data_IF_549776860600
#
_entry.id   IF_549776860600
#
_cell.length_a   1.000
_cell.length_b   1.000
_cell.length_c   1.000
_cell.angle_alpha   90.00
_cell.angle_beta   90.00
_cell.angle_gamma   90.00
#
_symmetry.space_group_name_H-M   'P 1'
#
loop_
_entity.id
_entity.type
_entity.pdbx_description
1 polymer ?
#
# COMPACT_ATOMS: atom_id res chain seq x y z
N UNK A 1 8.22 20.32 -29.98
CA UNK A 1 7.12 21.67 -30.06
C UNK A 1 6.37 20.42 -28.87
N UNK A 2 5.34 21.34 -28.21
CA UNK A 2 4.38 21.14 -27.07
C UNK A 2 2.86 21.03 -27.67
N UNK A 3 1.99 20.44 -27.46
CA UNK A 3 0.93 20.54 -28.19
C UNK A 3 -0.30 21.07 -27.11
N UNK A 4 -0.73 21.89 -26.65
CA UNK A 4 -2.02 22.20 -25.75
C UNK A 4 -2.95 22.24 -26.32
N UNK A 5 -3.90 20.96 -26.09
CA UNK A 5 -5.35 20.93 -26.03
C UNK A 5 -6.52 21.18 -25.53
N UNK A 6 -6.87 21.84 -25.51
CA UNK A 6 -7.67 23.24 -24.87
C UNK A 6 -9.07 23.10 -25.22
N UNK A 7 -9.68 22.49 -26.13
CA UNK A 7 -10.97 22.01 -26.72
C UNK A 7 -11.36 20.71 -26.88
N UNK A 8 -12.26 20.44 -27.06
CA UNK A 8 -13.64 19.15 -26.70
C UNK A 8 -13.59 19.13 -28.29
N UNK A 9 -12.78 19.70 -29.32
CA UNK A 9 -12.62 19.06 -30.68
C UNK A 9 -11.19 18.92 -30.52
N UNK A 10 -10.12 19.43 -30.11
CA UNK A 10 -8.72 19.17 -29.72
C UNK A 10 -8.87 17.67 -29.52
N UNK A 11 -9.51 17.27 -28.06
CA UNK A 11 -9.61 16.12 -27.49
C UNK A 11 -9.65 14.94 -28.21
N UNK A 12 -10.62 15.43 -29.11
CA UNK A 12 -11.32 14.15 -30.14
C UNK A 12 -10.21 13.98 -30.98
N UNK A 13 -9.16 14.54 -31.86
CA UNK A 13 -7.88 14.50 -32.20
C UNK A 13 -7.34 13.59 -31.90
N UNK A 14 -7.33 13.16 -30.17
CA UNK A 14 -6.58 12.51 -30.17
C UNK A 14 -6.76 11.21 -30.08
N UNK A 15 -8.10 10.55 -30.71
CA UNK A 15 -8.74 9.57 -30.94
C UNK A 15 -8.11 8.71 -32.07
N UNK A 16 -7.11 9.25 -32.85
CA UNK A 16 -6.13 9.01 -34.10
C UNK A 16 -5.29 7.88 -33.26
N UNK A 17 -5.18 8.30 -31.38
CA UNK A 17 -3.93 7.34 -30.82
C UNK A 17 -5.22 6.07 -30.29
N UNK A 18 -6.30 6.02 -30.83
CA UNK A 18 -7.32 4.80 -30.10
C UNK A 18 -6.20 3.49 -30.37
N UNK A 19 -6.46 2.56 -28.82
CA UNK A 19 -5.39 1.22 -29.17
C UNK A 19 -4.47 1.43 -28.86
N UNK A 20 -3.91 2.50 -28.97
CA UNK A 20 -2.22 2.66 -28.62
C UNK A 20 -1.91 2.93 -27.07
N UNK A 21 -0.57 2.06 -27.14
CA UNK A 21 -0.09 2.33 -25.26
C UNK A 21 0.34 4.08 -25.31
N UNK A 22 0.02 4.03 -24.06
CA UNK A 22 0.02 5.26 -23.61
C UNK A 22 1.12 5.69 -22.18
N UNK A 23 1.85 6.95 -22.27
CA UNK A 23 2.23 7.53 -20.27
C UNK A 23 1.07 8.23 -20.71
N UNK A 24 0.73 8.34 -19.20
CA UNK A 24 -0.51 9.36 -19.03
C UNK A 24 0.18 9.58 -17.18
N UNK A 25 -0.09 11.11 -17.59
CA UNK A 25 0.53 11.48 -15.62
C UNK A 25 -0.39 12.78 -15.62
N UNK A 26 -0.52 12.24 -14.22
CA UNK A 26 -1.85 13.63 -13.57
C UNK A 26 -1.01 14.82 -12.75
N UNK A 27 -1.13 16.00 -13.46
CA UNK A 27 -0.26 16.63 -12.92
C UNK A 27 -1.05 17.79 -11.77
N UNK A 28 -0.93 17.87 -10.45
CA UNK A 28 -1.77 18.04 -9.31
C UNK A 28 -1.56 19.27 -9.20
N UNK A 29 -2.32 20.00 -8.31
CA UNK A 29 -2.78 21.36 -8.00
C UNK A 29 -1.13 21.73 -7.26
N UNK A 30 -0.69 20.43 -5.96
CA UNK A 30 0.60 20.33 -5.25
C UNK A 30 1.10 19.08 -5.41
N UNK A 31 2.13 18.65 -5.77
CA UNK A 31 2.94 17.58 -5.73
C UNK A 31 3.00 16.95 -3.93
N UNK A 32 2.84 17.64 -2.87
CA UNK A 32 3.22 17.74 -1.57
C UNK A 32 2.10 16.96 -0.59
N UNK A 33 1.09 17.10 -1.46
CA UNK A 33 -0.36 16.81 -0.86
C UNK A 33 -0.75 14.98 -1.25
N UNK A 34 -1.81 14.53 -0.48
CA UNK A 34 -2.32 13.38 -0.56
C UNK A 34 -3.02 13.26 -1.97
N UNK A 35 -3.27 12.65 -2.55
CA UNK A 35 -3.80 12.64 -4.06
C UNK A 35 -5.70 13.29 -3.52
N UNK A 36 -6.08 12.34 -2.46
CA UNK A 36 -7.51 12.93 -2.43
C UNK A 36 -7.46 14.31 -2.00
N UNK A 37 -6.66 15.22 -1.59
CA UNK A 37 -6.50 16.54 -0.74
C UNK A 37 -6.42 17.77 -2.21
N UNK A 38 -5.36 16.87 -3.02
CA UNK A 38 -4.90 17.84 -4.27
C UNK A 38 -5.72 17.67 -5.68
N UNK A 39 -6.36 18.69 -5.96
CA UNK A 39 -6.98 18.76 -7.79
C UNK A 39 -6.26 18.31 -8.65
N UNK A 40 -6.70 17.74 -9.89
CA UNK A 40 -5.76 17.93 -10.84
C UNK A 40 -5.80 18.92 -11.92
N UNK A 41 -4.65 19.72 -12.37
CA UNK A 41 -4.79 20.72 -13.05
C UNK A 41 -4.46 20.54 -14.50
N UNK A 42 -3.66 19.83 -15.16
CA UNK A 42 -3.54 19.18 -16.13
C UNK A 42 -3.44 17.42 -16.11
N UNK A 43 -3.77 17.46 -16.88
CA UNK A 43 -3.02 15.46 -17.76
C UNK A 43 -2.39 15.68 -19.28
N UNK A 44 -0.78 15.08 -18.62
CA UNK A 44 -0.28 14.76 -20.19
C UNK A 44 -0.60 13.21 -20.51
N UNK A 45 -0.40 13.58 -21.51
CA UNK A 45 -0.77 12.09 -22.56
C UNK A 45 0.47 12.04 -23.79
N UNK A 46 1.32 10.49 -23.50
CA UNK A 46 2.36 10.73 -24.28
C UNK A 46 2.11 8.81 -25.03
N UNK A 47 1.68 8.96 -26.10
CA UNK A 47 1.52 7.21 -27.02
C UNK A 47 3.20 7.04 -27.05
N UNK A 48 3.52 5.95 -26.36
CA UNK A 48 4.47 5.54 -26.28
C UNK A 48 5.51 5.73 -27.63
N UNK A 49 4.58 4.90 -28.68
CA UNK A 49 5.87 5.29 -30.63
C UNK A 49 5.47 6.05 -30.86
N UNK A 50 4.85 7.40 -30.17
CA UNK A 50 4.85 9.01 -30.94
C UNK A 50 5.78 9.80 -30.57
N UNK A 51 6.62 10.93 -31.15
CA UNK A 51 8.14 12.08 -30.65
C UNK A 51 7.51 12.32 -30.11
N UNK A 52 6.37 13.39 -29.81
CA UNK A 52 5.86 14.30 -29.48
C UNK A 52 4.60 14.05 -28.28
N UNK A 53 4.42 14.83 -26.84
CA UNK A 53 3.55 14.79 -25.81
C UNK A 53 1.93 15.61 -25.79
N UNK A 54 0.92 15.49 -24.97
CA UNK A 54 -0.34 16.26 -25.11
C UNK A 54 -0.24 16.91 -23.74
N UNK A 55 -0.44 18.37 -23.73
CA UNK A 55 -1.11 18.35 -22.34
C UNK A 55 -2.39 19.30 -22.33
N UNK A 56 -3.17 18.66 -21.57
CA UNK A 56 -4.80 18.97 -21.74
C UNK A 56 -4.52 19.81 -20.33
N UNK A 57 -4.94 21.58 -19.96
CA UNK A 57 -5.25 21.85 -19.10
C UNK A 57 -7.04 21.44 -18.43
N UNK A 58 -6.74 21.19 -17.21
CA UNK A 58 -7.96 20.88 -16.26
C UNK A 58 -8.54 22.05 -15.34
N UNK A 59 -7.92 22.65 -14.58
CA UNK A 59 -8.03 23.40 -13.71
C UNK A 59 -6.86 24.77 -13.54
N UNK A 60 -5.98 25.16 -14.65
CA UNK A 60 -4.84 25.84 -14.93
C UNK A 60 -5.07 27.06 -15.75
N UNK A 61 -4.65 28.27 -15.08
CA UNK A 61 -4.69 29.75 -15.34
C UNK A 61 -4.84 29.56 -16.91
N UNK A 62 -3.70 29.41 -17.57
CA UNK A 62 -3.46 29.25 -18.82
C UNK A 62 -4.14 28.44 -20.10
N UNK A 63 -5.34 27.74 -19.40
CA UNK A 63 -6.17 26.78 -20.44
C UNK A 63 -7.45 27.27 -20.24
N UNK A 64 -8.51 27.06 -21.02
CA UNK A 64 -10.02 26.59 -20.98
C UNK A 64 -9.81 26.00 -20.11
N UNK A 65 -9.93 24.85 -19.49
CA UNK A 65 -10.26 23.79 -18.55
C UNK A 65 -11.29 22.56 -19.82
N UNK A 66 -10.42 21.53 -19.70
CA UNK A 66 -11.42 20.56 -20.31
C UNK A 66 -12.09 19.38 -19.06
N UNK A 67 -13.56 19.38 -19.00
CA UNK A 67 -13.98 18.48 -18.19
C UNK A 67 -13.45 16.84 -18.01
N UNK A 68 -13.55 16.79 -17.03
CA UNK A 68 -12.66 15.18 -16.28
C UNK A 68 -13.56 14.04 -17.10
N UNK A 69 -14.95 14.14 -17.62
CA UNK A 69 -15.63 13.40 -18.31
C UNK A 69 -15.58 13.32 -19.40
N UNK A 70 -15.38 13.75 -20.37
CA UNK A 70 -14.67 14.19 -21.59
C UNK A 70 -13.01 13.61 -21.89
N UNK A 71 -12.00 13.76 -20.86
CA UNK A 71 -10.65 13.30 -20.62
C UNK A 71 -10.88 11.42 -20.41
N UNK A 72 -12.06 11.54 -19.41
CA UNK A 72 -12.44 9.96 -18.95
C UNK A 72 -12.50 8.99 -20.08
N UNK A 73 -13.36 9.99 -21.00
CA UNK A 73 -13.82 8.86 -22.76
C UNK A 73 -12.84 8.83 -23.50
N UNK A 74 -12.22 10.12 -23.36
CA UNK A 74 -10.78 9.58 -24.61
C UNK A 74 -9.72 8.74 -23.77
N UNK A 75 -9.39 8.76 -22.20
CA UNK A 75 -8.47 7.80 -22.48
C UNK A 75 -9.13 5.97 -21.71
N UNK A 76 -10.22 6.01 -22.41
CA UNK A 76 -10.85 4.49 -22.40
C UNK A 76 -10.52 4.78 -23.53
N UNK A 77 -10.41 5.18 -24.47
CA UNK A 77 -10.51 4.54 -25.81
C UNK A 77 -8.62 4.03 -26.17
N UNK A 78 -7.65 4.28 -25.36
CA UNK A 78 -6.41 4.18 -25.59
C UNK A 78 -6.31 2.53 -25.45
N UNK A 79 -5.22 1.97 -25.36
CA UNK A 79 -4.68 0.87 -24.86
C UNK A 79 -4.50 0.82 -23.59
N UNK A 80 -2.93 -0.03 -23.11
CA UNK A 80 -2.63 0.18 -21.84
C UNK A 80 -2.41 1.66 -21.63
N UNK A 81 -2.69 2.18 -20.64
CA UNK A 81 -1.96 3.47 -19.88
C UNK A 81 -0.99 3.28 -18.92
N UNK A 82 -0.01 3.48 -19.06
CA UNK A 82 1.24 3.34 -18.34
C UNK A 82 1.23 4.65 -17.79
N UNK A 83 1.26 4.76 -16.13
CA UNK A 83 0.81 5.62 -14.97
C UNK A 83 2.00 4.82 -14.20
N UNK A 84 2.60 6.44 -13.13
CA UNK A 84 3.63 6.43 -12.74
C UNK A 84 3.19 5.76 -10.89
N UNK A 85 2.60 5.97 -10.78
CA UNK A 85 1.25 5.62 -9.20
C UNK A 85 -0.17 5.34 -9.83
N UNK A 86 -0.44 4.19 -9.88
CA UNK A 86 -1.63 3.92 -10.49
C UNK A 86 -2.77 4.06 -9.40
N UNK A 87 -2.32 3.97 -8.10
CA UNK A 87 -3.24 4.50 -7.03
C UNK A 87 -3.66 6.05 -6.41
N UNK A 88 -2.56 6.88 -7.24
CA UNK A 88 -2.53 8.23 -7.34
C UNK A 88 -3.24 8.73 -8.20
N UNK A 89 -3.23 8.34 -9.81
CA UNK A 89 -4.07 8.14 -10.78
C UNK A 89 -5.66 7.98 -10.62
N UNK A 90 -5.78 6.83 -9.78
CA UNK A 90 -7.52 6.75 -9.89
C UNK A 90 -8.25 7.52 -8.93
N UNK A 91 -7.90 7.80 -7.64
CA UNK A 91 -8.21 9.29 -6.82
C UNK A 91 -8.81 10.85 -8.28
N UNK A 92 -8.46 10.66 -9.45
CA UNK A 92 -8.53 11.50 -10.18
C UNK A 92 -9.39 11.15 -11.65
N UNK A 93 -8.89 10.02 -12.11
CA UNK A 93 -9.99 9.65 -12.93
C UNK A 93 -10.25 8.09 -13.15
N UNK A 94 -11.16 7.69 -13.46
CA UNK A 94 -11.55 5.88 -13.65
C UNK A 94 -11.39 5.21 -14.72
N UNK A 95 -10.50 4.69 -15.25
CA UNK A 95 -10.38 4.25 -16.71
C UNK A 95 -9.56 2.89 -16.57
N UNK A 96 -9.82 2.28 -17.19
CA UNK A 96 -9.96 0.37 -17.71
C UNK A 96 -8.26 0.50 -18.39
N UNK A 97 -7.49 -0.45 -17.93
CA UNK A 97 -6.27 -0.84 -19.08
C UNK A 97 -4.90 0.30 -17.76
N UNK A 98 -5.09 0.57 -16.89
CA UNK A 98 -3.92 1.33 -16.24
C UNK A 98 -3.13 0.34 -15.55
N UNK A 99 -1.69 0.57 -15.82
CA UNK A 99 -0.25 0.15 -15.31
C UNK A 99 0.49 0.67 -14.87
N UNK A 100 0.97 0.21 -13.47
CA UNK A 100 1.29 0.78 -12.17
C UNK A 100 2.94 0.72 -12.71
N UNK A 101 3.49 1.42 -13.39
CA UNK A 101 5.16 1.31 -13.33
C UNK A 101 5.84 1.04 -12.08
N UNK A 102 5.77 2.44 -11.11
CA UNK A 102 6.34 1.73 -9.69
C UNK A 102 6.36 0.21 -9.42
N UNK A 103 5.14 -0.58 -9.37
CA UNK A 103 4.91 -1.84 -9.16
C UNK A 103 5.44 -2.68 -10.23
N UNK A 104 5.96 -2.09 -11.44
CA UNK A 104 6.47 -3.29 -12.63
C UNK A 104 7.69 -3.04 -12.46
N UNK A 105 8.58 -2.13 -11.81
CA UNK A 105 10.07 -1.71 -11.55
C UNK A 105 9.73 -2.86 -10.06
N UNK A 106 9.19 -2.71 -8.70
CA UNK A 106 9.55 -2.75 -7.70
C UNK A 106 9.19 -4.49 -7.79
N UNK A 107 8.30 -5.04 -8.58
CA UNK A 107 7.70 -6.93 -8.75
C UNK A 107 9.52 -7.60 -9.59
N UNK A 108 9.56 -6.60 -10.50
CA UNK A 108 11.12 -7.26 -11.53
C UNK A 108 11.94 -6.85 -10.37
N UNK A 109 12.51 -5.98 -10.01
CA UNK A 109 13.96 -5.67 -9.16
C UNK A 109 13.82 -5.26 -7.62
N UNK A 110 12.59 -5.14 -7.30
CA UNK A 110 12.21 -5.31 -5.30
C UNK A 110 12.61 -3.27 -5.18
N UNK A 111 12.74 -2.53 -6.11
CA UNK A 111 12.65 -1.31 -5.31
C UNK A 111 11.98 -0.66 -6.13
N UNK A 112 11.62 0.39 -5.38
CA UNK A 112 10.63 1.68 -5.32
C UNK A 112 11.28 2.99 -6.69
N UNK A 113 10.67 3.15 -7.07
CA UNK A 113 11.24 3.98 -8.35
C UNK A 113 10.64 5.59 -8.01
N UNK A 114 11.63 6.79 -7.79
CA UNK A 114 11.69 7.96 -7.34
C UNK A 114 12.08 8.70 -8.90
N UNK A 115 11.20 9.65 -9.18
CA UNK A 115 10.81 10.39 -10.14
C UNK A 115 12.17 11.38 -10.42
N UNK A 116 12.75 11.88 -11.68
CA UNK A 116 13.27 12.80 -11.67
C UNK A 116 13.79 14.40 -11.04
N UNK A 117 14.02 15.12 -9.83
CA UNK A 117 13.92 16.27 -9.40
C UNK A 117 13.77 17.50 -10.57
N UNK A 118 12.33 18.15 -10.02
CA UNK A 118 12.11 18.94 -11.23
C UNK A 118 13.40 19.95 -11.57
N UNK A 119 13.17 20.06 -12.87
CA UNK A 119 14.14 21.40 -13.52
C UNK A 119 14.42 22.38 -12.32
N UNK A 120 15.44 23.43 -12.08
CA UNK A 120 15.74 23.86 -11.06
C UNK A 120 15.15 25.18 -10.94
N UNK A 121 13.87 25.89 -12.02
CA UNK A 121 13.24 26.82 -12.97
C UNK A 121 12.12 26.36 -11.86
N UNK A 122 11.56 25.19 -11.17
CA UNK A 122 10.41 25.12 -10.58
C UNK A 122 11.11 25.58 -8.58
N UNK A 123 12.08 25.93 -8.59
CA UNK A 123 12.66 26.10 -7.10
C UNK A 123 11.92 27.73 -6.78
N UNK A 124 12.07 28.12 -8.15
CA UNK A 124 11.34 29.63 -7.79
C UNK A 124 9.98 29.91 -7.86
N UNK A 125 9.04 29.25 -9.05
CA UNK A 125 7.85 28.90 -8.06
C UNK A 125 7.46 28.71 -6.50
N UNK A 126 8.19 27.68 -6.33
CA UNK A 126 7.79 26.84 -5.04
C UNK A 126 8.30 27.65 -3.88
N UNK A 127 9.22 28.29 -4.07
CA UNK A 127 9.82 29.24 -3.27
C UNK A 127 9.29 30.76 -2.94
N UNK A 128 8.73 31.06 -4.25
CA UNK A 128 7.53 32.04 -4.14
C UNK A 128 5.92 31.71 -3.37
N UNK A 129 5.75 30.58 -3.64
CA UNK A 129 4.03 29.76 -3.33
C UNK A 129 4.01 29.33 -2.63
N UNK A 130 5.40 29.20 -1.56
CA UNK A 130 5.37 27.74 -0.79
C UNK A 130 4.71 27.68 0.03
N UNK A 131 3.11 29.12 0.41
CA UNK A 131 2.28 28.93 1.58
C UNK A 131 1.15 28.43 0.70
N UNK A 132 1.20 28.42 -0.39
CA UNK A 132 0.00 27.88 -1.11
C UNK A 132 -0.07 26.37 -1.68
N UNK A 133 -1.57 26.05 -1.03
CA UNK A 133 -1.83 24.67 -1.69
C UNK A 133 -1.93 24.36 -3.46
N UNK A 134 -1.72 25.15 -4.11
CA UNK A 134 -2.00 25.09 -4.92
C UNK A 134 -0.59 25.49 -6.21
N UNK A 135 0.07 25.20 -5.58
CA UNK A 135 1.75 25.78 -6.20
C UNK A 135 1.59 25.53 -7.87
N UNK A 136 1.65 24.57 -8.40
CA UNK A 136 1.90 24.32 -9.65
C UNK A 136 0.69 25.24 -10.52
N UNK A 137 -0.33 25.63 -9.67
CA UNK A 137 -0.77 26.68 -10.97
C UNK A 137 -0.32 27.72 -11.05
N UNK A 138 0.97 27.91 -10.77
CA UNK A 138 1.58 29.22 -10.90
C UNK A 138 2.70 29.48 -11.90
N UNK A 139 2.76 27.57 -11.71
CA UNK A 139 4.18 27.14 -13.21
C UNK A 139 3.65 26.99 -14.59
N UNK A 140 3.58 27.58 -15.44
CA UNK A 140 3.85 27.73 -16.59
C UNK A 140 3.34 26.63 -17.13
N UNK A 141 2.53 26.49 -17.89
CA UNK A 141 1.96 25.17 -18.94
C UNK A 141 2.84 24.70 -19.81
N UNK A 142 3.74 25.42 -20.56
CA UNK A 142 4.70 24.66 -21.33
C UNK A 142 6.02 24.02 -20.05
N UNK A 143 6.08 24.55 -18.37
CA UNK A 143 7.29 23.97 -17.93
C UNK A 143 6.64 22.66 -17.11
N UNK A 144 5.06 22.69 -16.73
CA UNK A 144 4.50 21.59 -16.39
C UNK A 144 4.79 20.44 -17.42
N UNK A 145 4.61 20.59 -18.80
CA UNK A 145 4.84 20.24 -19.91
C UNK A 145 6.16 19.03 -20.20
N UNK A 146 7.22 20.36 -20.01
CA UNK A 146 8.61 19.89 -20.22
C UNK A 146 9.30 18.92 -18.80
N UNK A 147 8.33 19.14 -17.58
CA UNK A 147 8.73 18.31 -16.42
C UNK A 147 7.77 16.82 -16.29
N UNK A 148 6.84 17.03 -17.67
CA UNK A 148 6.23 15.21 -17.77
C UNK A 148 6.93 14.85 -19.10
N UNK A 149 7.56 15.46 -19.91
CA UNK A 149 8.75 14.85 -20.48
C UNK A 149 9.48 14.39 -20.56
N UNK A 150 10.06 14.93 -19.17
CA UNK A 150 11.60 14.63 -18.32
C UNK A 150 11.15 13.05 -17.53
N UNK A 151 9.49 13.09 -17.10
CA UNK A 151 9.76 11.98 -16.54
C UNK A 151 9.42 10.78 -17.31
N UNK A 152 8.61 11.26 -18.71
CA UNK A 152 8.15 9.85 -19.59
C UNK A 152 9.52 9.59 -20.47
N UNK A 153 10.77 10.07 -20.39
CA UNK A 153 12.01 9.94 -21.11
C UNK A 153 13.34 8.89 -19.99
N UNK A 154 12.61 9.53 -18.72
CA UNK A 154 13.43 8.89 -17.42
C UNK A 154 12.16 7.49 -17.72
N UNK A 155 11.11 7.30 -17.51
CA UNK A 155 10.36 5.34 -17.34
C UNK A 155 10.37 5.24 -18.49
N UNK A 156 10.40 5.49 -19.43
CA UNK A 156 10.46 4.79 -20.92
C UNK A 156 11.28 3.46 -20.56
N UNK A 157 12.46 3.95 -20.51
CA UNK A 157 13.52 2.37 -20.35
C UNK A 157 12.67 1.37 -19.40
N UNK A 158 12.54 1.92 -18.12
CA UNK A 158 11.69 1.10 -17.10
C UNK A 158 10.32 0.78 -18.16
N UNK A 159 9.81 1.22 -18.57
CA UNK A 159 8.89 0.29 -19.07
C UNK A 159 8.69 -0.59 -19.72
N UNK A 160 9.95 -0.55 -21.16
CA UNK A 160 10.52 -1.07 -21.91
C UNK A 160 11.38 -2.92 -21.14
N UNK A 161 11.89 -2.71 -20.02
CA UNK A 161 12.75 -3.37 -19.33
C UNK A 161 11.72 -3.92 -18.45
N UNK A 162 10.75 -3.78 -17.87
CA UNK A 162 10.16 -3.84 -16.30
C UNK A 162 8.50 -4.83 -17.78
N UNK A 163 8.58 -4.69 -18.68
CA UNK A 163 7.27 -5.24 -19.23
C UNK A 163 7.08 -6.73 -19.59
N UNK A 164 7.86 -7.91 -19.30
CA UNK A 164 7.76 -8.96 -18.38
C UNK A 164 7.10 -9.67 -17.81
N UNK A 165 6.93 -8.39 -16.81
CA UNK A 165 6.39 -8.46 -15.04
C UNK A 165 4.49 -8.50 -15.32
N UNK A 166 4.27 -8.23 -16.50
CA UNK A 166 2.72 -7.78 -16.75
C UNK A 166 2.10 -9.66 -17.33
N UNK A 167 3.01 -10.77 -17.77
CA UNK A 167 2.96 -11.61 -17.97
C UNK A 167 3.33 -12.51 -16.87
N UNK A 168 3.56 -12.04 -15.69
CA UNK A 168 3.43 -12.85 -14.30
C UNK A 168 2.31 -13.03 -13.70
N UNK A 169 2.22 -13.91 -12.97
CA UNK A 169 0.81 -14.39 -12.28
C UNK A 169 0.35 -13.56 -11.08
N UNK A 170 1.86 -12.52 -10.69
CA UNK A 170 1.16 -12.09 -9.32
C UNK A 170 0.90 -10.61 -9.85
N UNK A 171 1.26 -10.22 -10.84
CA UNK A 171 0.84 -8.87 -11.77
C UNK A 171 -0.71 -8.58 -11.64
N UNK A 172 -1.69 -9.07 -11.52
CA UNK A 172 -2.65 -9.02 -11.71
C UNK A 172 -3.23 -8.93 -10.59
N UNK A 173 -2.86 -9.66 -9.64
CA UNK A 173 -2.95 -9.61 -7.87
C UNK A 173 -2.35 -8.31 -7.53
N UNK A 174 -1.66 -7.61 -7.67
CA UNK A 174 -0.94 -6.48 -7.20
C UNK A 174 -1.66 -5.40 -8.03
N UNK A 175 -1.92 -5.29 -9.09
CA UNK A 175 -1.86 -4.36 -10.29
C UNK A 175 -3.47 -3.58 -10.04
N UNK A 176 -4.03 -4.64 -10.18
CA UNK A 176 -5.76 -4.32 -9.70
C UNK A 176 -6.19 -5.26 -8.51
N UNK A 177 -6.42 -5.85 -7.82
CA UNK A 177 -6.94 -6.20 -6.66
C UNK A 177 -6.04 -5.58 -5.48
N UNK A 178 -4.48 -5.71 -5.54
CA UNK A 178 -3.88 -4.92 -4.31
C UNK A 178 -4.29 -3.62 -4.14
N UNK A 179 -4.03 -3.38 -5.37
CA UNK A 179 -4.07 -1.34 -5.39
C UNK A 179 -5.20 -1.25 -5.14
N UNK A 180 -6.44 -1.80 -5.64
CA UNK A 180 -7.73 -1.13 -5.38
C UNK A 180 -8.43 -1.55 -3.97
N UNK A 181 -7.84 -2.46 -3.59
CA UNK A 181 -8.38 -2.60 -2.24
C UNK A 181 -7.56 -2.17 -0.91
N UNK A 182 -6.41 -1.32 -1.13
CA UNK A 182 -5.93 -0.34 -0.70
C UNK A 182 -6.41 1.31 -0.84
N UNK A 183 -6.40 1.13 -2.37
CA UNK A 183 -7.49 2.68 -2.46
C UNK A 183 -8.80 3.04 -1.48
N UNK A 184 -9.21 1.81 -1.60
CA UNK A 184 -10.52 1.86 -1.07
C UNK A 184 -10.45 2.08 0.03
N UNK A 185 -9.36 1.15 1.68
CA UNK A 185 -9.50 0.95 2.88
C UNK A 185 -9.06 2.39 3.38
N UNK A 186 -7.79 3.05 2.65
CA UNK A 186 -7.62 4.41 2.55
C UNK A 186 -8.44 6.02 2.79
N UNK A 187 -10.13 5.32 2.15
CA UNK A 187 -10.63 6.47 1.96
C UNK A 187 -10.87 7.06 3.10
N UNK A 188 -11.37 6.56 4.33
CA UNK A 188 -12.01 7.08 5.23
C UNK A 188 -11.38 8.30 6.21
N UNK A 189 -9.86 7.41 6.36
CA UNK A 189 -8.88 8.93 7.14
C UNK A 189 -8.98 8.67 8.42
N UNK A 190 -8.93 9.59 9.23
CA UNK A 190 -8.30 9.29 10.79
C UNK A 190 -8.62 10.81 10.95
N UNK A 191 -9.51 11.46 11.78
CA UNK A 191 -10.08 12.41 12.86
C UNK A 191 -8.92 12.66 13.77
N UNK A 192 -8.11 13.76 13.69
CA UNK A 192 -7.07 14.19 15.04
C UNK A 192 -7.52 15.72 15.80
N UNK A 193 -7.10 15.66 16.78
CA UNK A 193 -7.44 16.46 17.65
C UNK A 193 -6.31 17.76 17.23
N UNK A 194 -6.75 18.54 15.90
CA UNK A 194 -5.70 19.07 15.44
C UNK A 194 -4.44 19.49 16.25
N UNK A 195 -4.53 20.80 16.49
CA UNK A 195 -3.58 21.66 17.74
C UNK A 195 -2.62 20.49 18.37
N UNK A 196 -3.05 19.18 19.49
CA UNK A 196 -2.10 18.26 19.93
C UNK A 196 -1.34 17.24 18.81
N UNK A 197 -2.11 17.17 17.73
CA UNK A 197 -1.80 16.00 16.86
C UNK A 197 -0.28 17.03 16.07
N UNK A 198 -0.92 18.12 15.20
CA UNK A 198 0.82 18.98 14.89
C UNK A 198 1.51 19.48 16.01
N UNK A 199 1.32 19.49 17.21
CA UNK A 199 2.51 19.73 18.38
C UNK A 199 3.43 18.23 18.97
N UNK A 200 2.45 17.15 18.22
CA UNK A 200 3.22 16.08 18.78
C UNK A 200 3.79 15.81 17.35
N UNK A 201 3.30 15.45 15.60
CA UNK A 201 3.61 15.23 14.78
C UNK A 201 4.39 16.10 13.64
N UNK A 202 4.38 17.51 14.17
CA UNK A 202 5.06 18.53 13.45
C UNK A 202 6.71 18.40 13.37
N UNK A 203 7.51 17.95 12.26
CA UNK A 203 7.62 18.88 11.04
C UNK A 203 7.03 17.06 10.19
N UNK A 204 6.87 16.27 10.52
CA UNK A 204 6.16 14.71 10.04
C UNK A 204 5.35 14.96 8.80
N UNK A 205 4.76 15.57 9.28
CA UNK A 205 2.75 15.46 8.13
C UNK A 205 3.01 17.30 8.68
N UNK A 206 2.97 17.82 6.96
CA UNK A 206 2.80 19.18 6.41
C UNK A 206 1.34 19.47 7.08
N UNK A 207 1.04 20.88 7.14
CA UNK A 207 -0.11 21.27 7.50
C UNK A 207 -1.25 21.27 6.80
N UNK A 208 -0.79 20.96 5.29
CA UNK A 208 -1.97 21.23 4.23
C UNK A 208 -2.53 19.38 4.12
N UNK A 209 -1.49 18.45 4.34
CA UNK A 209 -2.19 17.41 4.56
C UNK A 209 -3.30 17.02 5.66
N UNK A 210 -3.86 18.33 5.84
CA UNK A 210 -5.29 17.72 6.91
C UNK A 210 -5.75 18.59 6.33
N UNK A 211 -6.87 17.88 6.38
CA UNK A 211 -8.40 19.07 6.02
C UNK A 211 -9.57 18.76 7.21
N UNK A 212 -10.12 19.55 7.79
CA UNK A 212 -11.18 19.50 8.12
C UNK A 212 -10.93 18.51 9.15
N UNK A 213 -9.73 18.64 9.63
CA UNK A 213 -8.91 17.97 10.89
C UNK A 213 -9.05 16.38 10.48
N UNK A 214 -9.04 15.87 9.43
CA UNK A 214 -8.94 14.59 8.59
C UNK A 214 -7.25 14.35 8.02
N UNK A 215 -6.96 13.59 8.53
CA UNK A 215 -5.47 13.08 7.52
C UNK A 215 -5.63 11.94 7.18
N UNK A 216 -4.99 11.61 6.22
CA UNK A 216 -5.27 9.69 5.29
C UNK A 216 -3.85 9.43 5.43
N UNK A 217 -3.66 8.23 5.43
CA UNK A 217 -2.61 7.07 5.30
C UNK A 217 -2.41 7.60 3.60
N UNK A 218 -1.34 6.65 3.03
CA UNK A 218 -0.99 6.33 1.66
C UNK A 218 -0.14 5.09 2.05
N UNK A 219 -1.34 4.07 1.56
CA UNK A 219 -0.32 2.79 1.54
C UNK A 219 0.15 2.55 -0.02
N UNK A 220 1.87 2.01 0.01
CA UNK A 220 2.60 1.74 -1.15
C UNK A 220 2.91 -0.01 -1.39
N UNK A 221 2.96 -0.76 -2.33
CA UNK A 221 3.34 -1.60 -2.14
C UNK A 221 4.37 -2.25 -3.05
N UNK A 222 5.56 -0.47 -3.54
CA UNK A 222 6.28 -0.56 -3.69
C UNK A 222 8.39 -1.21 -3.29
N UNK A 223 8.08 -2.61 -2.78
CA UNK A 223 8.82 -2.89 -1.74
C UNK A 223 9.22 -4.24 -2.31
N UNK A 224 10.27 -5.14 -1.94
CA UNK A 224 11.09 -6.40 -1.83
C UNK A 224 10.07 -7.13 -1.64
N UNK A 225 9.05 -7.09 -0.48
CA UNK A 225 7.80 -7.76 -0.43
C UNK A 225 6.75 -7.42 -0.38
N UNK A 226 6.18 -6.58 -1.44
CA UNK A 226 4.73 -6.26 -1.19
C UNK A 226 4.29 -5.70 0.02
N UNK A 227 4.60 -5.65 1.30
CA UNK A 227 4.83 -5.50 2.51
C UNK A 227 4.04 -3.78 2.60
N UNK A 228 2.75 -3.74 2.46
CA UNK A 228 2.21 -2.07 2.72
C UNK A 228 3.08 -0.95 3.62
N UNK A 229 3.96 0.03 2.92
CA UNK A 229 4.13 1.01 3.57
C UNK A 229 3.69 2.29 3.90
N UNK A 230 3.62 3.09 4.56
CA UNK A 230 3.21 4.61 4.48
C UNK A 230 3.53 5.48 3.88
N UNK A 231 3.46 6.06 2.62
CA UNK A 231 3.95 7.15 1.69
C UNK A 231 3.51 8.72 2.30
N UNK A 232 3.91 9.57 1.29
CA UNK A 232 3.40 11.19 1.41
C UNK A 232 3.45 11.74 2.71
N UNK A 233 5.05 11.90 3.35
CA UNK A 233 5.46 12.38 4.56
C UNK A 233 4.46 12.34 5.43
N UNK A 234 3.80 11.38 6.18
CA UNK A 234 2.38 11.50 6.54
C UNK A 234 3.62 10.61 8.18
N UNK A 235 2.66 10.30 9.27
CA UNK A 235 3.03 9.85 10.57
C UNK A 235 3.21 8.04 9.66
N UNK A 236 3.88 7.45 10.48
CA UNK A 236 4.18 5.91 10.08
C UNK A 236 3.40 5.51 11.88
N UNK A 237 2.36 5.83 11.15
CA UNK A 237 0.95 5.19 11.94
C UNK A 237 1.18 3.73 12.77
N UNK A 238 2.35 2.99 12.26
CA UNK A 238 2.00 1.61 12.62
C UNK A 238 3.24 1.57 13.78
N UNK A 239 3.98 2.04 13.49
CA UNK A 239 5.18 2.87 14.40
C UNK A 239 5.33 3.39 15.44
N UNK A 240 3.88 4.12 16.07
CA UNK A 240 3.84 4.58 17.48
C UNK A 240 3.57 3.69 18.51
N UNK A 241 4.23 4.06 19.35
CA UNK A 241 4.38 3.49 20.74
C UNK A 241 2.94 3.22 21.21
N UNK A 242 2.72 2.20 21.80
CA UNK A 242 0.96 2.15 22.23
C UNK A 242 1.03 2.91 23.43
N UNK A 243 1.96 3.44 24.36
CA UNK A 243 1.82 4.21 25.40
C UNK A 243 1.94 5.68 25.16
N UNK A 244 2.28 6.08 23.98
CA UNK A 244 2.36 7.20 24.34
C UNK A 244 1.04 8.63 23.64
N UNK A 245 1.34 9.44 24.13
CA UNK A 245 0.41 10.70 23.91
C UNK A 245 0.05 11.06 22.53
N UNK A 246 1.26 10.60 21.71
CA UNK A 246 0.70 10.64 20.60
C UNK A 246 -0.60 9.77 19.80
N UNK A 247 -1.02 8.77 20.30
CA UNK A 247 -2.27 8.22 20.09
C UNK A 247 -3.39 8.60 20.44
N UNK A 248 -3.16 9.57 21.73
CA UNK A 248 -4.74 9.96 22.10
C UNK A 248 -4.86 11.64 21.04
N UNK A 249 -4.17 12.17 20.16
CA UNK A 249 -4.27 13.20 18.88
C UNK A 249 -4.92 12.29 18.27
N UNK A 250 -5.29 11.01 17.91
CA UNK A 250 -6.15 10.02 16.43
C UNK A 250 -7.37 9.84 17.14
N UNK A 251 -8.49 10.22 16.49
CA UNK A 251 -9.54 10.44 17.18
C UNK A 251 -10.64 9.44 16.14
N UNK A 252 -11.78 8.89 16.60
CA UNK A 252 -12.55 8.49 15.54
C UNK A 252 -13.61 9.15 14.93
N UNK A 253 -14.37 9.20 13.52
CA UNK A 253 -14.90 10.31 12.82
C UNK A 253 -16.08 9.57 13.62
N UNK A 254 -16.65 8.64 13.52
CA UNK A 254 -18.17 7.97 14.50
C UNK A 254 -18.02 7.91 15.49
N UNK A 255 -18.20 7.11 16.33
CA UNK A 255 -18.17 7.05 17.73
C UNK A 255 -17.15 6.37 18.51
N UNK A 256 -16.62 5.87 17.85
CA UNK A 256 -15.10 4.58 18.81
C UNK A 256 -14.49 4.27 17.91
N UNK A 257 -12.86 3.43 17.60
CA UNK A 257 -12.05 2.87 17.24
C UNK A 257 -12.59 1.17 18.19
N UNK A 258 -12.42 0.46 17.01
CA UNK A 258 -12.17 -0.78 17.37
C UNK A 258 -11.19 -1.94 16.37
N UNK A 259 -9.83 -2.01 16.93
CA UNK A 259 -9.09 -2.49 16.61
C UNK A 259 -9.03 -3.84 16.84
N UNK A 260 -8.87 -5.19 15.84
CA UNK A 260 -9.17 -6.36 15.77
C UNK A 260 -7.10 -6.32 15.36
N UNK A 261 -6.46 -7.65 16.72
CA UNK A 261 -5.24 -7.85 16.26
C UNK A 261 -5.50 -9.28 16.16
N UNK A 262 -4.55 -10.27 14.85
CA UNK A 262 -4.28 -11.33 15.00
C UNK A 262 -3.79 -12.15 15.90
N UNK A 263 -3.90 -12.80 16.78
CA UNK A 263 -3.30 -13.67 17.49
C UNK A 263 -1.87 -14.82 17.19
N UNK A 264 -0.97 -14.50 17.10
CA UNK A 264 0.59 -14.86 16.48
C UNK A 264 0.31 -15.53 14.77
N UNK A 265 0.31 -14.21 14.47
CA UNK A 265 -0.25 -14.33 12.86
C UNK A 265 1.02 -15.04 11.80
N UNK A 266 2.03 -14.79 12.10
CA UNK A 266 3.18 -15.09 11.31
C UNK A 266 3.59 -16.65 12.08
N UNK A 267 3.36 -17.22 13.46
CA UNK A 267 3.15 -18.52 13.36
C UNK A 267 2.11 -19.27 12.99
N UNK A 268 1.03 -18.63 12.88
CA UNK A 268 -0.17 -19.26 11.75
C UNK A 268 0.09 -19.56 10.76
N UNK A 269 0.58 -18.58 10.12
CA UNK A 269 0.52 -18.65 8.86
C UNK A 269 1.85 -19.71 8.24
N UNK A 270 2.86 -19.92 9.09
CA UNK A 270 3.80 -20.51 8.92
C UNK A 270 3.42 -21.72 9.38
N UNK A 271 2.24 -22.34 10.30
CA UNK A 271 2.15 -23.55 10.68
C UNK A 271 1.04 -24.06 9.71
N UNK A 272 0.25 -23.45 9.16
CA UNK A 272 -0.25 -23.83 7.47
C UNK A 272 0.62 -24.40 6.53
N UNK A 273 1.62 -23.55 6.32
CA UNK A 273 2.62 -23.93 4.96
C UNK A 273 3.48 -25.21 5.71
N UNK A 274 4.24 -25.63 6.67
CA UNK A 274 4.38 -26.69 7.54
C UNK A 274 3.16 -27.80 7.80
N UNK A 275 2.29 -28.11 7.65
CA UNK A 275 1.02 -28.89 8.20
C UNK A 275 1.50 -29.19 9.36
N UNK A 276 1.82 -27.89 10.19
CA UNK A 276 1.37 -27.89 11.65
C UNK A 276 0.24 -27.79 11.87
N UNK A 277 -0.17 -28.12 13.32
CA UNK A 277 -1.72 -27.53 14.25
C UNK A 277 -1.26 -26.58 15.23
N UNK A 278 -1.80 -25.58 15.13
CA UNK A 278 -1.94 -25.02 16.00
C UNK A 278 -3.72 -24.74 16.31
N UNK A 279 -3.96 -25.02 18.29
CA UNK A 279 -5.24 -24.51 18.43
C UNK A 279 -5.50 -23.14 17.95
N UNK A 280 -7.08 -22.93 18.70
CA UNK A 280 -7.83 -21.81 18.99
C UNK A 280 -6.94 -20.71 20.04
N UNK A 281 -6.01 -21.51 20.89
CA UNK A 281 -5.31 -21.05 22.09
C UNK A 281 -4.54 -20.10 21.40
N UNK A 282 -4.15 -19.51 22.40
CA UNK A 282 -2.51 -18.17 22.10
C UNK A 282 -1.56 -19.10 21.07
N UNK A 283 -1.19 -18.91 20.27
CA UNK A 283 -0.37 -19.80 19.03
C UNK A 283 1.05 -19.73 20.24
N UNK A 284 1.49 -18.51 20.80
CA UNK A 284 2.58 -18.51 21.86
C UNK A 284 2.50 -19.28 23.47
N UNK A 285 1.17 -19.55 23.81
CA UNK A 285 1.64 -20.32 24.97
C UNK A 285 0.91 -21.64 24.66
N UNK A 286 0.56 -22.07 23.33
CA UNK A 286 0.71 -23.38 23.23
C UNK A 286 2.24 -24.23 22.67
N UNK A 287 3.04 -23.32 22.17
CA UNK A 287 4.78 -23.62 21.86
C UNK A 287 5.06 -23.15 23.23
N UNK A 288 5.10 -22.33 24.00
CA UNK A 288 5.89 -22.21 25.68
C UNK A 288 5.65 -23.42 26.42
N UNK A 289 4.18 -24.54 26.28
CA UNK A 289 4.21 -26.06 26.75
C UNK A 289 5.16 -26.51 26.17
N UNK A 290 5.51 -26.90 24.87
CA UNK A 290 6.62 -27.67 24.08
C UNK A 290 7.89 -27.16 25.00
N UNK A 291 8.14 -25.68 25.01
CA UNK A 291 9.28 -25.62 25.37
C UNK A 291 9.92 -25.81 26.54
N UNK A 292 8.89 -25.68 27.74
CA UNK A 292 9.09 -26.04 29.15
C UNK A 292 8.77 -27.24 29.23
N UNK A 293 7.99 -28.25 28.64
CA UNK A 293 7.55 -29.57 29.07
C UNK A 293 6.39 -28.85 30.67
N UNK A 294 5.67 -28.10 30.42
CA UNK A 294 4.74 -27.80 31.30
C UNK A 294 3.34 -27.52 30.63
N UNK A 295 2.21 -27.62 31.55
CA UNK A 295 0.50 -27.25 30.97
C UNK A 295 0.44 -26.24 31.45
N UNK A 296 0.90 -25.18 32.71
CA UNK A 296 0.49 -24.30 32.98
C UNK A 296 2.13 -23.04 32.62
N UNK A 297 1.73 -22.34 32.30
CA UNK A 297 3.10 -21.26 31.62
C UNK A 297 2.86 -19.96 32.31
N UNK A 298 4.20 -19.55 33.23
CA UNK A 298 3.82 -18.24 33.58
C UNK A 298 4.03 -17.16 32.46
N UNK A 299 3.68 -15.53 32.98
CA UNK A 299 4.07 -14.83 32.31
C UNK A 299 5.79 -14.45 31.63
N UNK A 300 6.48 -14.65 32.23
CA UNK A 300 7.66 -14.91 32.20
C UNK A 300 8.09 -15.76 31.08
N UNK A 301 7.78 -16.97 31.31
CA UNK A 301 7.90 -18.51 30.24
C UNK A 301 7.27 -18.04 29.05
N UNK A 302 6.03 -16.84 28.86
CA UNK A 302 5.30 -16.78 27.92
C UNK A 302 6.49 -15.88 26.83
N UNK A 303 6.46 -14.67 27.78
CA UNK A 303 7.64 -13.94 27.46
C UNK A 303 8.76 -14.70 26.61
N UNK A 304 9.35 -15.69 27.19
CA UNK A 304 10.71 -16.40 26.72
C UNK A 304 10.35 -16.96 25.64
N UNK A 305 9.03 -17.68 25.11
CA UNK A 305 8.58 -18.26 24.34
C UNK A 305 8.21 -17.60 23.21
N UNK A 306 7.92 -16.07 23.33
CA UNK A 306 8.05 -15.56 22.21
C UNK A 306 9.32 -14.62 21.39
N UNK A 307 9.73 -14.70 22.46
CA UNK A 307 11.44 -14.62 21.75
C UNK A 307 11.72 -15.73 20.78
N UNK A 308 11.42 -16.87 21.26
CA UNK A 308 12.10 -18.62 20.89
C UNK A 308 11.39 -18.32 19.34
N UNK A 309 9.99 -17.69 19.40
CA UNK A 309 9.42 -17.86 18.09
C UNK A 309 9.67 -17.24 16.77
N UNK A 310 10.17 -15.57 17.75
CA UNK A 310 10.41 -14.84 16.97
C UNK A 310 11.77 -15.02 16.33
N UNK A 311 12.57 -15.58 17.20
CA UNK A 311 14.52 -15.89 16.46
C UNK A 311 14.30 -16.82 15.21
N UNK A 312 12.77 -18.06 15.54
CA UNK A 312 12.73 -18.78 14.55
C UNK A 312 12.03 -18.06 13.25
N UNK A 313 11.10 -17.50 13.44
CA UNK A 313 10.68 -16.89 12.15
C UNK A 313 11.52 -15.66 11.65
N UNK A 314 12.37 -15.09 12.12
CA UNK A 314 12.79 -14.15 11.67
C UNK A 314 14.77 -14.25 11.44
N UNK A 315 15.02 -15.35 12.04
CA UNK A 315 16.84 -15.80 12.53
C UNK A 315 17.04 -17.05 12.29
N UNK A 316 17.72 -17.10 13.75
CA UNK A 316 18.05 -19.26 13.44
C UNK A 316 17.27 -19.99 14.52
N UNK A 317 16.75 -21.09 14.32
CA UNK A 317 15.97 -22.02 15.12
C UNK A 317 17.31 -22.13 16.52
N UNK A 318 17.06 -21.52 18.00
CA UNK A 318 17.60 -22.05 18.66
C UNK A 318 18.52 -23.51 19.27
N UNK A 319 19.50 -24.04 18.62
CA UNK A 319 19.92 -25.37 19.18
C UNK A 319 19.27 -25.99 19.88
N UNK A 320 18.94 -25.73 21.05
CA UNK A 320 18.08 -26.32 22.22
C UNK A 320 17.22 -27.05 21.49
N UNK A 321 16.24 -26.48 20.89
CA UNK A 321 14.90 -26.51 20.56
C UNK A 321 15.09 -27.28 18.98
N UNK A 322 15.92 -27.96 18.38
CA UNK A 322 16.34 -28.15 16.94
C UNK A 322 15.77 -29.30 16.86
N UNK A 323 14.85 -29.83 17.79
CA UNK A 323 15.05 -31.48 17.66
C UNK A 323 13.17 -31.30 17.93
N UNK A 324 12.42 -30.20 18.44
CA UNK A 324 10.92 -30.50 18.46
C UNK A 324 10.41 -30.22 16.99
N UNK A 325 9.08 -31.47 16.71
CA UNK A 325 8.60 -31.45 15.31
C UNK A 325 8.62 -30.07 14.61
N UNK A 326 8.09 -29.12 15.47
CA UNK A 326 7.53 -27.89 14.45
C UNK A 326 8.82 -27.53 14.00
N UNK A 327 9.79 -27.41 14.55
CA UNK A 327 11.39 -26.41 14.00
C UNK A 327 11.65 -27.45 13.40
N UNK A 328 11.94 -28.91 13.16
CA UNK A 328 12.26 -29.64 12.39
C UNK A 328 11.44 -29.11 10.82
N UNK A 329 10.30 -29.01 10.84
CA UNK A 329 8.87 -29.04 9.63
C UNK A 329 9.97 -27.61 9.92
N UNK A 330 9.89 -26.40 10.41
CA UNK A 330 10.31 -25.18 10.02
C UNK A 330 11.77 -25.04 9.35
N UNK A 331 12.76 -26.63 10.03
CA UNK A 331 14.26 -26.26 9.16
C UNK A 331 13.90 -26.95 7.40
N UNK A 332 13.24 -28.07 7.13
CA UNK A 332 12.64 -28.62 6.39
C UNK A 332 11.86 -27.26 5.09
N UNK A 333 10.83 -26.92 5.54
CA UNK A 333 10.58 -25.66 4.83
C UNK A 333 11.71 -24.91 4.42
N UNK A 334 12.32 -24.53 5.03
CA UNK A 334 13.44 -23.36 4.95
C UNK A 334 14.32 -24.01 3.78
N UNK A 335 14.92 -25.12 4.12
CA UNK A 335 15.80 -26.22 3.00
C UNK A 335 14.93 -26.31 1.50
N UNK A 336 13.70 -26.79 1.70
CA UNK A 336 12.51 -26.66 0.32
C UNK A 336 12.91 -25.40 -0.18
N UNK A 337 12.61 -24.38 0.19
CA UNK A 337 12.44 -23.22 -0.46
C UNK A 337 13.48 -22.49 -1.04
N UNK A 338 14.89 -22.77 -0.39
CA UNK A 338 16.00 -22.77 -0.64
C UNK A 338 16.81 -23.48 -2.02
N UNK A 339 16.03 -24.60 -2.00
CA UNK A 339 16.48 -25.65 -2.56
C UNK A 339 15.45 -25.74 -4.41
N UNK A 340 14.76 -24.83 -3.77
CA UNK A 340 13.86 -24.28 -5.06
C UNK A 340 14.21 -22.84 -5.75
N UNK A 341 15.14 -22.12 -4.85
CA UNK A 341 15.25 -21.19 -5.14
C UNK A 341 16.68 -21.24 -6.40
N UNK A 342 17.72 -22.03 -5.82
CA UNK A 342 18.85 -22.60 -6.58
C UNK A 342 19.03 -23.44 -7.30
N UNK A 343 17.50 -24.12 -7.56
CA UNK A 343 17.13 -24.64 -8.70
C UNK A 343 16.70 -24.17 -9.91
N UNK A 344 15.68 -23.20 -9.99
CA UNK A 344 14.91 -22.86 -10.40
C UNK A 344 15.26 -21.04 -10.72
N UNK A 345 16.01 -20.41 -9.91
CA UNK A 345 16.64 -19.39 -9.31
C UNK A 345 15.38 -18.33 -9.08
N UNK A 346 14.40 -18.80 -8.62
CA UNK A 346 13.30 -17.80 -7.70
C UNK A 346 12.34 -18.75 -7.62
N UNK A 347 11.46 -18.55 -6.11
CA UNK A 347 10.71 -18.89 -5.21
C UNK A 347 9.46 -18.05 -5.42
N UNK A 348 8.68 -18.52 -5.70
CA UNK A 348 7.01 -18.07 -5.73
C UNK A 348 6.00 -17.84 -4.28
N UNK A 349 5.53 -17.02 -3.69
CA UNK A 349 4.88 -16.97 -2.84
C UNK A 349 3.79 -17.79 -2.86
N UNK A 350 3.13 -18.05 -1.62
CA UNK A 350 1.79 -19.44 -2.24
C UNK A 350 0.47 -18.55 -2.41
N UNK A 351 0.44 -17.44 -2.30
CA UNK A 351 -1.17 -16.83 -2.72
C UNK A 351 -0.82 -15.97 -4.00
N UNK A 352 0.10 -14.73 -3.85
CA UNK A 352 -0.07 -13.94 -4.62
C UNK A 352 0.72 -14.33 -5.80
N UNK A 353 1.53 -15.68 -5.83
CA UNK A 353 2.54 -15.69 -6.89
C UNK A 353 3.78 -14.85 -7.29
N UNK A 354 4.15 -13.47 -6.21
CA UNK A 354 4.81 -12.56 -6.45
C UNK A 354 6.63 -13.84 -6.44
N UNK A 355 7.49 -13.75 -7.11
CA UNK A 355 8.12 -14.35 -7.59
C UNK A 355 9.63 -13.59 -6.69
N UNK A 356 10.30 -14.26 -6.04
CA UNK A 356 11.59 -13.87 -5.13
C UNK A 356 13.13 -14.67 -6.27
N UNK A 357 13.36 -13.56 -6.01
CA UNK A 357 14.56 -13.86 -7.30
C UNK A 357 16.26 -13.05 -7.15
N UNK A 358 17.38 -14.15 -7.37
CA UNK A 358 18.72 -13.32 -7.35
C UNK A 358 18.64 -11.63 -7.79
N UNK A 359 17.50 -11.34 -8.82
CA UNK A 359 17.83 -10.04 -8.94
C UNK A 359 17.58 -8.55 -8.28
N UNK A 360 16.19 -9.46 -7.01
CA UNK A 360 16.20 -8.25 -5.97
C UNK A 360 17.24 -7.98 -4.91
N UNK A 361 17.98 -9.15 -4.56
CA UNK A 361 19.47 -8.68 -3.57
C UNK A 361 19.79 -9.67 -3.38
N UNK A 362 21.33 -9.70 -2.64
CA UNK A 362 21.71 -11.63 -2.21
C UNK A 362 20.50 -11.98 -1.20
N UNK A 363 20.29 -13.29 -1.87
CA UNK A 363 19.67 -13.77 -0.83
C UNK A 363 20.29 -15.01 0.17
N UNK A 364 19.51 -15.50 0.75
CA UNK A 364 19.83 -16.45 2.10
C UNK A 364 18.84 -16.82 2.39
N UNK A 365 18.80 -18.63 2.67
CA UNK A 365 17.63 -19.08 3.10
C UNK A 365 16.52 -18.99 3.92
N UNK A 366 16.94 -17.98 5.61
CA UNK A 366 16.82 -17.15 6.38
C UNK A 366 15.70 -15.82 5.62
N UNK A 367 16.46 -15.36 4.93
CA UNK A 367 16.20 -13.94 4.13
C UNK A 367 14.59 -14.31 3.26
N UNK A 368 15.19 -15.35 2.34
CA UNK A 368 14.38 -15.86 1.44
C UNK A 368 12.75 -16.22 2.20
N UNK A 369 12.84 -16.85 3.08
CA UNK A 369 11.53 -17.84 3.85
C UNK A 369 11.08 -16.47 4.78
N UNK A 370 11.75 -15.33 5.21
CA UNK A 370 11.01 -14.02 5.81
C UNK A 370 10.91 -13.17 4.75
N UNK A 371 11.07 -13.20 3.57
CA UNK A 371 10.26 -12.24 2.09
C UNK A 371 9.04 -12.81 2.26
N UNK A 372 9.16 -14.48 1.94
CA UNK A 372 7.87 -15.11 1.57
C UNK A 372 6.77 -14.82 2.71
N UNK A 373 7.03 -14.99 3.98
CA UNK A 373 6.71 -15.09 4.81
C UNK A 373 5.53 -13.36 5.36
N UNK A 374 6.19 -12.62 4.61
CA UNK A 374 5.96 -11.09 4.82
C UNK A 374 4.85 -11.08 3.52
N UNK A 375 5.14 -11.60 2.54
CA UNK A 375 4.58 -11.30 1.56
C UNK A 375 2.99 -12.59 1.58
N UNK A 376 3.53 -13.38 2.16
CA UNK A 376 2.09 -14.11 2.71
C UNK A 376 1.12 -14.09 3.10
N UNK A 377 1.61 -12.90 4.51
CA UNK A 377 0.79 -11.88 5.25
C UNK A 377 0.02 -10.72 4.54
N UNK A 378 1.03 -10.17 3.64
CA UNK A 378 0.11 -9.27 3.01
C UNK A 378 -0.75 -9.40 1.84
N UNK A 379 -0.69 -10.72 1.47
CA UNK A 379 -1.67 -11.30 0.38
C UNK A 379 -2.47 -12.11 0.77
N UNK A 380 -2.67 -12.62 2.08
CA UNK A 380 -3.91 -12.88 2.43
C UNK A 380 -4.58 -11.85 2.77
N UNK A 381 -3.92 -11.02 3.80
CA UNK A 381 -4.78 -9.12 4.11
C UNK A 381 -5.55 -8.86 2.95
N UNK A 382 -5.01 -8.54 2.36
CA UNK A 382 -5.40 -8.14 0.48
C UNK A 382 -6.68 -8.52 0.50
N UNK A 383 -6.74 -10.25 0.35
CA UNK A 383 -8.10 -10.72 0.28
C UNK A 383 -9.17 -10.40 0.95
N UNK A 384 -8.81 -10.86 2.55
CA UNK A 384 -9.22 -10.59 3.68
C UNK A 384 -9.93 -9.00 3.79
N UNK A 385 -8.94 -7.79 3.30
CA UNK A 385 -9.24 -6.19 3.57
C UNK A 385 -10.70 -6.41 2.05
N UNK A 386 -10.54 -7.15 1.10
CA UNK A 386 -11.49 -7.31 0.18
C UNK A 386 -12.58 -7.38 0.46
N UNK A 387 -13.07 -8.18 1.22
CA UNK A 387 -14.01 -9.27 2.35
C UNK A 387 -14.97 -8.27 2.59
N UNK A 388 -14.05 -7.65 4.14
CA UNK A 388 -14.33 -6.42 5.09
C UNK A 388 -15.13 -5.36 3.98
N UNK A 389 -14.25 -4.64 2.90
CA UNK A 389 -14.63 -3.22 2.06
C UNK A 389 -15.89 -3.97 1.74
N UNK A 390 -16.09 -5.16 1.16
CA UNK A 390 -17.32 -5.49 0.50
C UNK A 390 -18.13 -5.45 1.41
N UNK A 391 -18.27 -5.92 2.38
CA UNK A 391 -19.08 -5.89 3.32
C UNK A 391 -19.26 -4.87 4.59
N UNK A 392 -18.54 -3.65 4.46
CA UNK A 392 -18.98 -2.55 4.96
C UNK A 392 -19.61 -1.48 3.64
N UNK A 393 -19.33 -1.61 2.82
CA UNK A 393 -19.82 -1.02 1.51
C UNK A 393 -21.27 -0.21 2.10
N UNK A 394 -22.33 -0.80 2.90
CA UNK A 394 -23.45 0.09 3.24
C UNK A 394 -23.55 0.24 4.91
N UNK A 395 -22.51 0.31 5.35
CA UNK A 395 -22.16 0.60 6.71
C UNK A 395 -21.84 2.08 7.31
N UNK A 396 -21.79 2.14 8.21
CA UNK A 396 -21.30 3.48 8.64
C UNK A 396 -19.99 3.08 9.36
N UNK A 397 -19.56 2.19 9.61
CA UNK A 397 -18.49 1.64 10.33
C UNK A 397 -17.81 1.62 8.74
N UNK A 398 -16.20 2.04 9.11
CA UNK A 398 -15.06 2.23 8.19
C UNK A 398 -14.02 1.58 8.62
N UNK A 399 -12.92 0.97 7.63
CA UNK A 399 -11.41 1.08 8.12
C UNK A 399 -10.87 2.10 8.46
N UNK A 400 -10.36 2.90 9.60
CA UNK A 400 -9.77 3.55 9.76
C UNK A 400 -8.29 3.67 9.16
N UNK A 401 -7.31 2.08 9.65
CA UNK A 401 -5.83 2.08 9.81
C UNK A 401 -5.93 0.73 9.54
N UNK A 402 -4.79 0.19 8.78
CA UNK A 402 -4.32 -1.27 8.87
C UNK A 402 -2.34 -0.67 8.89
N UNK A 403 -2.20 -1.91 10.15
CA UNK A 403 -1.25 -2.09 10.40
C UNK A 403 -0.73 -3.22 10.40
N UNK A 404 -0.55 -4.18 9.47
CA UNK A 404 -0.14 -5.49 8.90
C UNK A 404 -0.92 -6.53 9.98
N UNK A 405 -0.75 -6.75 11.13
CA UNK A 405 -1.34 -7.93 12.07
C UNK A 405 -2.55 -7.24 12.83
N UNK A 406 -3.07 -6.02 12.68
CA UNK A 406 -3.97 -5.22 13.06
C UNK A 406 -4.74 -4.65 12.13
N UNK A 407 -6.16 -4.44 12.30
CA UNK A 407 -6.95 -3.55 11.65
C UNK A 407 -8.01 -2.96 13.11
N UNK A 408 -7.33 -1.58 12.41
CA UNK A 408 -8.81 -0.41 13.28
C UNK A 408 -9.83 -0.07 12.49
N UNK A 409 -10.87 -0.21 12.77
CA UNK A 409 -12.25 0.29 12.51
C UNK A 409 -12.29 1.33 13.08
N UNK A 410 -13.15 2.41 12.81
CA UNK A 410 -14.33 3.32 12.73
C UNK A 410 -15.44 3.13 13.21
N UNK A 411 -15.79 2.93 14.44
CA UNK A 411 -16.72 1.70 14.47
C UNK A 411 -18.04 2.76 14.50
N UNK A 412 -19.52 2.74 13.90
CA UNK A 412 -20.70 3.33 14.20
C UNK A 412 -21.70 2.42 15.10
N UNK A 413 -21.93 2.67 16.13
CA UNK A 413 -23.10 2.31 17.29
C UNK A 413 -24.71 1.90 15.94
N UNK A 414 -24.66 2.49 15.29
CA UNK A 414 -25.74 2.97 14.17
C UNK A 414 -25.77 1.69 13.60
N UNK A 415 -24.45 0.76 12.99
CA UNK A 415 -24.41 -1.06 12.57
C UNK A 415 -24.69 -1.88 13.25
N UNK A 416 -24.83 -1.76 14.78
CA UNK A 416 -24.79 -2.83 16.20
C UNK A 416 -23.88 -3.43 16.26
N UNK A 417 -24.54 -4.14 17.11
CA UNK A 417 -23.07 -5.24 17.87
C UNK A 417 -23.02 -6.23 16.88
N UNK A 418 -23.43 -6.94 16.25
CA UNK A 418 -23.45 -8.00 15.59
C UNK A 418 -22.46 -7.70 14.28
N UNK A 419 -22.45 -6.47 13.93
CA UNK A 419 -21.33 -6.10 12.78
C UNK A 419 -19.97 -6.80 13.44
N UNK A 420 -19.55 -6.51 14.64
CA UNK A 420 -18.32 -7.27 15.23
C UNK A 420 -18.13 -8.72 15.22
N UNK A 421 -18.94 -8.66 15.26
CA UNK A 421 -19.05 -10.64 15.22
C UNK A 421 -18.85 -11.20 13.60
N UNK A 422 -19.86 -10.41 12.44
CA UNK A 422 -19.29 -10.73 11.68
C UNK A 422 -17.47 -10.37 10.98
N UNK A 423 -17.44 -8.73 11.55
CA UNK A 423 -15.93 -8.79 11.15
C UNK A 423 -15.05 -9.76 11.84
N UNK A 424 -15.61 -9.88 13.14
CA UNK A 424 -14.07 -11.43 13.87
C UNK A 424 -14.50 -12.61 13.01
N UNK A 425 -15.24 -13.14 12.59
CA UNK A 425 -15.40 -14.18 11.76
C UNK A 425 -14.91 -13.95 10.04
N UNK A 426 -15.15 -12.78 9.71
CA UNK A 426 -14.29 -12.54 8.40
C UNK A 426 -12.77 -12.25 8.46
N UNK A 427 -12.59 -11.83 9.58
CA UNK A 427 -10.90 -11.26 9.48
C UNK A 427 -10.26 -13.15 10.19
N UNK A 428 -10.96 -13.58 11.09
CA UNK A 428 -10.44 -14.46 11.78
C UNK A 428 -10.72 -15.95 11.00
N UNK A 429 -11.48 -15.87 9.63
CA UNK A 429 -11.75 -16.88 8.81
C UNK A 429 -12.42 -18.36 9.34
N UNK A 430 -13.40 -17.99 9.62
CA UNK A 430 -13.81 -18.66 10.53
C UNK A 430 -13.06 -19.55 12.05
N UNK A 431 -12.46 -18.79 12.52
CA UNK A 431 -11.22 -19.75 13.45
C UNK A 431 -10.01 -20.06 13.25
N UNK A 432 -9.77 -19.88 12.14
CA UNK A 432 -8.54 -20.60 10.93
C UNK A 432 -7.32 -19.62 11.62
N UNK A 433 -7.75 -18.39 11.74
CA UNK A 433 -6.64 -17.18 12.53
C UNK A 433 -7.54 -16.39 13.27
N UNK A 434 -7.69 -17.18 15.10
CA UNK A 434 -8.06 -15.85 15.96
C UNK A 434 -7.46 -14.58 16.00
N UNK A 435 -8.95 -14.01 16.00
CA UNK A 435 -8.14 -12.55 16.47
C UNK A 435 -8.96 -11.88 17.52
N UNK A 436 -8.09 -10.99 18.13
CA UNK A 436 -8.55 -10.19 19.79
C UNK A 436 -9.02 -9.24 19.66
N UNK A 437 -10.18 -8.31 19.58
CA UNK A 437 -10.74 -6.78 19.61
C UNK A 437 -10.47 -6.47 20.91
N UNK A 438 -10.46 -4.76 20.90
CA UNK A 438 -10.34 -3.77 21.81
C UNK A 438 -10.83 -2.78 21.02
N UNK A 439 -11.04 -1.75 22.36
CA UNK A 439 -11.85 -0.39 21.41
C UNK A 439 -11.65 0.72 22.77
N UNK A 440 -11.61 2.00 21.86
CA UNK A 440 -11.60 3.36 22.80
C UNK A 440 -11.93 4.36 21.82
N UNK A 441 -12.23 5.75 22.80
CA UNK A 441 -12.78 7.10 22.23
C UNK A 441 -11.72 7.56 21.39
N UNK A 442 -10.29 7.13 21.49
CA UNK A 442 -9.02 7.89 21.18
C UNK A 442 -8.30 6.48 20.68
N UNK A 443 -6.74 6.21 19.76
CA UNK A 443 -6.02 5.66 19.46
C UNK A 443 -5.41 4.90 20.56
N UNK A 444 -5.37 5.21 21.38
CA UNK A 444 -4.74 4.56 23.04
C UNK A 444 -5.83 3.17 23.10
N UNK A 445 -5.47 2.17 22.41
CA UNK A 445 -6.32 0.81 22.69
C UNK A 445 -6.04 0.30 24.02
N UNK A 446 -6.60 0.18 25.14
CA UNK A 446 -6.07 -0.73 26.05
C UNK A 446 -6.82 -2.13 26.57
#
# INVERSE_FOLDING_TARGET
MFYIVETPEQVKRLLIFKEKDSYVEVIQASDSYHPKLSSPIALYIRPLDFSEGFILPIDHPEGLGIPAEIISKVLSSFGNKYVYDKKAFIYHFSCKGLKDIQLMNSLGIGESLSLPNPPKIFNHFYNKHRESDQVNKFIPLSKLYERAENNFNYLLPIIKESREVESWDCWQFYNDLGTETFFEAEQHGLRIAYQAFIDLFSPQIPEFNIRDNVTYTYYNLYNVTSRPTNAFNSVNFAAIPHKEQHRKAILPQNDLFVEFDFDGYHLRLLAEQIGYTLTEESAHKQLARLYFEKEEITDDEYSAAKQINFQALYGKIPAKYRDLDVFKKIQSFIDDLWSDFETKGYVEAPISKRRFTSKLERMNPQKLMNYVMQNLETSRNILILKDVLDFLKSKKTKIALYTYDAILFDFSKEDGKELLETLENLLGQNNSYPVKFKYSKDYCLE
#
